data_IF_135393905371
#
_entry.id   IF_135393905371
#
_cell.length_a   1.000
_cell.length_b   1.000
_cell.length_c   1.000
_cell.angle_alpha   90.00
_cell.angle_beta   90.00
_cell.angle_gamma   90.00
#
_symmetry.space_group_name_H-M   'P 1'
#
loop_
_entity.id
_entity.type
_entity.pdbx_description
1 polymer ?
#
# COMPACT_ATOMS: atom_id res chain seq x y z
N UNK A 1 -11.80 1.40 -17.46
CA UNK A 1 -11.72 1.75 -16.19
C UNK A 1 -10.21 1.50 -15.82
N UNK A 2 -9.84 2.03 -14.73
CA UNK A 2 -8.37 2.12 -13.92
C UNK A 2 -8.58 0.55 -13.25
N UNK A 3 -7.61 -0.19 -13.04
CA UNK A 3 -7.84 -1.43 -12.67
C UNK A 3 -6.81 -1.28 -11.48
N UNK A 4 -7.78 -0.63 -10.38
CA UNK A 4 -6.98 -0.04 -8.93
C UNK A 4 -6.82 -1.09 -7.67
N UNK A 5 -5.57 -1.62 -7.15
CA UNK A 5 -6.18 -2.01 -5.76
C UNK A 5 -5.75 -1.31 -4.71
N UNK A 6 -6.02 -1.51 -3.73
CA UNK A 6 -5.76 -1.01 -2.50
C UNK A 6 -4.78 -1.99 -1.59
N UNK A 7 -3.79 -1.70 -0.75
CA UNK A 7 -3.26 -2.32 0.29
C UNK A 7 -3.18 -1.88 1.44
N UNK A 8 -2.98 -2.71 2.48
CA UNK A 8 -2.48 -2.53 4.31
C UNK A 8 -1.73 -2.78 4.21
N UNK A 9 -0.34 -2.39 4.91
CA UNK A 9 0.88 -2.86 5.51
C UNK A 9 1.20 -2.93 7.04
N UNK A 10 -0.43 -2.16 7.51
CA UNK A 10 -0.28 -2.02 8.66
C UNK A 10 -0.04 -3.77 9.61
N UNK A 11 0.76 -3.61 10.35
CA UNK A 11 1.10 -4.65 11.75
C UNK A 11 1.97 -5.63 10.92
N UNK A 12 2.85 -5.05 9.77
CA UNK A 12 3.93 -5.56 9.19
C UNK A 12 3.33 -6.65 8.56
N UNK A 13 2.03 -7.24 8.34
CA UNK A 13 1.72 -7.75 6.93
C UNK A 13 0.91 -6.42 5.85
N UNK A 14 1.35 -7.19 4.55
CA UNK A 14 0.09 -6.64 3.00
C UNK A 14 -0.64 -7.31 2.68
N UNK A 15 -1.95 -6.82 2.85
CA UNK A 15 -2.89 -7.20 2.54
C UNK A 15 -3.44 -6.52 1.76
N UNK A 16 -4.36 -7.01 0.94
CA UNK A 16 -4.82 -6.65 -0.18
C UNK A 16 -6.25 -6.10 0.00
N UNK A 17 -6.72 -5.01 0.00
CA UNK A 17 -8.54 -4.40 0.40
C UNK A 17 -9.55 -5.00 -0.50
N UNK A 18 -10.62 -4.93 0.18
CA UNK A 18 -11.67 -5.28 -1.46
C UNK A 18 -12.05 -4.15 -1.52
N UNK A 19 -11.80 -3.56 -3.01
CA UNK A 19 -12.41 -2.28 -3.85
C UNK A 19 -13.83 -1.71 -3.39
N UNK A 20 -14.76 -2.41 -3.35
CA UNK A 20 -15.89 -2.07 -2.90
C UNK A 20 -15.83 -1.70 -1.51
N UNK A 21 -15.00 -1.44 -0.53
CA UNK A 21 -15.34 -1.53 0.80
C UNK A 21 -14.68 -0.36 1.10
N UNK A 22 -13.42 0.01 -0.05
CA UNK A 22 -13.14 1.74 0.17
C UNK A 22 -13.81 2.63 0.20
N UNK A 23 -13.74 3.39 1.76
CA UNK A 23 -14.14 4.43 2.17
C UNK A 23 -13.26 5.46 2.96
N UNK A 24 -13.86 6.41 3.37
CA UNK A 24 -13.00 7.63 4.12
C UNK A 24 -13.76 7.40 5.74
N UNK A 25 -11.75 7.91 6.44
CA UNK A 25 -12.72 7.86 7.96
C UNK A 25 -11.54 9.12 8.18
N UNK A 26 -12.23 10.11 8.93
CA UNK A 26 -11.54 11.30 9.72
C UNK A 26 -10.80 11.32 10.08
N UNK A 27 -9.66 11.78 10.08
CA UNK A 27 -8.12 12.32 10.54
C UNK A 27 -8.06 12.02 11.65
N UNK A 28 -8.93 12.56 13.02
CA UNK A 28 -8.90 12.47 14.28
C UNK A 28 -9.33 11.04 14.46
N UNK A 29 -10.35 10.23 14.07
CA UNK A 29 -10.62 9.12 14.17
C UNK A 29 -9.47 7.91 13.66
N UNK A 30 -9.16 8.08 12.38
CA UNK A 30 -8.00 7.47 11.91
C UNK A 30 -6.74 7.85 12.79
N UNK A 31 -6.30 8.50 13.21
CA UNK A 31 -5.03 8.99 14.19
C UNK A 31 -5.07 7.89 15.39
N UNK A 32 -6.46 7.72 15.62
CA UNK A 32 -6.66 7.07 16.98
C UNK A 32 -7.11 5.86 17.23
N UNK A 33 -7.26 5.22 16.05
CA UNK A 33 -7.76 3.90 15.05
C UNK A 33 -6.28 3.15 14.72
N UNK A 34 -5.26 4.18 14.60
CA UNK A 34 -3.66 3.41 13.56
C UNK A 34 -2.97 4.60 14.16
N UNK A 35 -2.68 4.43 15.17
CA UNK A 35 -1.38 5.13 15.66
C UNK A 35 0.09 5.22 15.19
N UNK A 36 0.74 6.55 14.56
CA UNK A 36 1.83 6.58 13.83
C UNK A 36 1.85 6.07 12.54
N UNK A 37 0.19 5.40 12.36
CA UNK A 37 0.34 4.85 10.14
C UNK A 37 0.19 5.97 9.36
N UNK A 38 0.97 6.11 8.57
CA UNK A 38 0.99 7.21 7.41
C UNK A 38 -0.13 6.23 6.31
N UNK A 39 -1.25 6.87 6.63
CA UNK A 39 -2.44 6.64 5.62
C UNK A 39 -2.12 7.79 4.37
N UNK A 40 -2.56 7.10 3.31
CA UNK A 40 -3.38 7.71 2.32
C UNK A 40 -4.39 8.55 2.45
N UNK A 41 -3.83 9.92 2.51
CA UNK A 41 -5.09 10.71 1.91
C UNK A 41 -6.28 11.27 1.14
N UNK A 42 -7.46 11.29 1.86
CA UNK A 42 -8.51 11.47 0.48
C UNK A 42 -8.86 12.88 0.24
N UNK A 43 -8.79 13.66 1.15
CA UNK A 43 -9.06 15.04 1.17
C UNK A 43 -7.80 15.95 2.57
N UNK A 44 -8.69 17.05 2.49
CA UNK A 44 -7.75 17.82 4.08
C UNK A 44 -8.08 17.34 4.93
N UNK A 45 -8.85 16.22 5.21
CA UNK A 45 -9.59 15.75 6.63
C UNK A 45 -10.23 15.07 7.19
N UNK A 46 -9.91 13.71 6.07
CA UNK A 46 -10.42 12.46 5.84
C UNK A 46 -8.92 11.57 5.05
N UNK A 47 -8.74 9.90 5.24
CA UNK A 47 -8.15 9.20 4.87
C UNK A 47 -8.74 8.16 4.18
N UNK A 48 -8.02 7.08 3.06
CA UNK A 48 -9.11 6.06 3.08
C UNK A 48 -8.40 4.89 3.89
N UNK A 49 -9.55 4.67 4.18
CA UNK A 49 -9.74 2.88 4.57
C UNK A 49 -10.61 1.66 3.79
N UNK A 50 -10.07 0.98 4.06
CA UNK A 50 -10.93 -0.37 3.33
C UNK A 50 -10.84 -1.47 4.36
N UNK A 51 -11.54 -2.68 3.88
CA UNK A 51 -11.86 -4.02 4.71
C UNK A 51 -10.81 -5.16 3.57
N UNK A 52 -10.49 -6.44 4.52
CA UNK A 52 -10.27 -7.51 3.55
C UNK A 52 -11.51 -8.17 3.18
N UNK A 53 -12.81 -8.47 3.78
CA UNK A 53 -13.65 -8.93 3.56
C UNK A 53 -15.00 -8.18 4.14
N UNK A 54 -16.37 -8.32 3.72
CA UNK A 54 -17.39 -8.02 4.10
C UNK A 54 -17.21 -7.90 5.48
N UNK A 55 -17.86 -7.36 6.45
CA UNK A 55 -17.92 -7.29 7.91
C UNK A 55 -16.44 -7.34 8.64
N UNK A 56 -15.50 -7.16 8.25
CA UNK A 56 -13.94 -7.66 8.79
C UNK A 56 -13.78 -6.02 9.23
N UNK A 57 -12.97 -5.50 10.25
CA UNK A 57 -12.57 -4.18 10.48
C UNK A 57 -11.91 -3.37 9.51
N UNK A 58 -11.89 -1.87 9.39
CA UNK A 58 -11.29 -1.27 8.67
C UNK A 58 -9.97 -1.04 8.85
N UNK A 59 -9.09 -1.47 7.91
CA UNK A 59 -7.63 -1.32 7.39
C UNK A 59 -7.35 0.27 6.92
N UNK A 60 -5.80 0.45 7.52
CA UNK A 60 -5.36 1.76 6.91
C UNK A 60 -5.12 1.55 5.15
N UNK A 61 -5.49 2.22 3.93
CA UNK A 61 -4.63 2.34 2.79
C UNK A 61 -3.63 3.03 3.27
N UNK A 62 -2.42 2.02 3.38
CA UNK A 62 -1.03 2.26 3.31
C UNK A 62 -0.35 3.30 1.49
N UNK A 63 -1.13 1.76 0.32
CA UNK A 63 -0.93 1.82 -0.32
C UNK A 63 -1.44 1.67 -1.67
N UNK A 64 -1.51 2.40 -2.93
CA UNK A 64 -2.75 2.58 -4.01
C UNK A 64 -1.86 2.21 -5.22
N UNK A 65 -2.39 1.45 -6.37
CA UNK A 65 -1.14 1.10 -7.18
C UNK A 65 -2.80 0.80 -8.20
N UNK A 66 -2.65 1.69 -9.38
CA UNK A 66 -2.81 1.55 -10.86
C UNK A 66 -2.33 0.44 -11.58
N UNK A 67 -3.16 -0.64 -11.90
CA UNK A 67 -2.47 -1.60 -12.47
C UNK A 67 -3.10 -1.58 -14.40
N UNK A 68 -2.31 -1.90 -15.04
CA UNK A 68 -2.22 -1.97 -16.64
C UNK A 68 -3.68 -3.09 -16.93
N UNK A 69 -4.10 -3.62 -18.30
CA UNK A 69 -4.98 -4.61 -18.39
C UNK A 69 -4.47 -5.85 -18.25
N UNK A 70 -3.01 -5.70 -18.80
CA UNK A 70 -2.41 -7.10 -19.16
C UNK A 70 -0.52 -6.29 -17.98
N UNK A 71 -0.87 -6.62 -16.63
CA UNK A 71 0.17 -6.21 -15.39
C UNK A 71 1.45 -7.27 -15.97
N UNK A 72 2.45 -6.87 -15.69
CA UNK A 72 3.66 -7.70 -15.32
C UNK A 72 4.32 -8.53 -14.36
N UNK A 73 3.79 -8.32 -13.38
CA UNK A 73 3.19 -9.54 -12.29
C UNK A 73 4.65 -10.09 -11.81
N UNK A 74 5.93 -9.49 -11.96
CA UNK A 74 7.08 -9.78 -11.99
C UNK A 74 7.70 -9.64 -10.31
N UNK A 75 8.30 -10.66 -10.15
CA UNK A 75 9.13 -11.09 -8.92
C UNK A 75 10.14 -9.64 -8.89
N UNK A 76 10.07 -9.08 -7.61
CA UNK A 76 10.81 -8.08 -7.32
C UNK A 76 12.01 -8.13 -7.38
N UNK A 77 12.85 -7.16 -8.39
CA UNK A 77 14.43 -7.49 -8.61
C UNK A 77 15.25 -6.45 -8.37
N UNK A 78 16.18 -6.11 -8.10
CA UNK A 78 17.38 -4.89 -8.18
C UNK A 78 16.62 -3.66 -8.36
N UNK A 79 15.73 -3.66 -9.65
CA UNK A 79 15.31 -2.13 -10.49
C UNK A 79 14.44 -2.28 -9.35
N UNK A 80 13.03 -2.47 -8.74
CA UNK A 80 12.01 -2.16 -8.49
C UNK A 80 12.54 -2.01 -6.68
N UNK A 81 13.29 -2.27 -6.22
CA UNK A 81 14.03 -2.14 -4.93
C UNK A 81 14.92 -1.10 -4.87
N UNK A 82 15.46 -0.55 -6.06
CA UNK A 82 16.15 0.91 -6.21
C UNK A 82 14.81 1.54 -6.61
N UNK A 83 13.84 1.81 -7.04
CA UNK A 83 13.22 2.12 -7.83
C UNK A 83 11.71 3.28 -6.82
N UNK A 84 11.96 4.48 -7.20
CA UNK A 84 10.84 5.09 -6.31
C UNK A 84 9.46 4.96 -5.99
N UNK A 85 8.68 5.38 -5.10
CA UNK A 85 8.12 4.48 -4.16
C UNK A 85 6.50 5.11 -5.28
N UNK A 86 6.91 6.33 -5.92
CA UNK A 86 5.79 6.59 -6.83
C UNK A 86 5.76 6.70 -8.17
N UNK A 87 6.59 5.81 -8.74
CA UNK A 87 6.35 5.27 -10.27
C UNK A 87 5.38 4.17 -10.31
N UNK A 88 4.91 4.16 -11.94
CA UNK A 88 4.22 2.86 -11.62
C UNK A 88 4.68 1.74 -11.83
N UNK A 89 4.04 0.89 -10.70
CA UNK A 89 4.62 -0.35 -10.12
C UNK A 89 3.84 -1.46 -10.30
N UNK A 90 4.03 -2.70 -11.01
CA UNK A 90 3.10 -4.20 -11.37
C UNK A 90 3.66 -4.93 -10.42
N UNK A 91 4.86 -5.04 -10.35
CA UNK A 91 5.58 -5.95 -9.72
C UNK A 91 4.67 -7.03 -8.56
N UNK A 92 4.72 -8.10 -8.76
CA UNK A 92 4.18 -8.91 -7.69
C UNK A 92 3.30 -8.15 -6.29
N UNK A 93 4.82 -7.83 -5.37
CA UNK A 93 4.86 -7.31 -3.94
C UNK A 93 4.15 -5.87 -3.96
N UNK A 94 3.32 -5.72 -5.25
CA UNK A 94 2.71 -4.23 -5.02
C UNK A 94 3.08 -3.11 -5.07
N UNK A 95 4.68 -2.48 -5.03
CA UNK A 95 5.65 -2.21 -5.02
C UNK A 95 5.85 -1.76 -3.23
N UNK A 96 5.60 -2.42 -2.46
CA UNK A 96 5.81 -2.53 -0.85
C UNK A 96 7.29 -2.98 -0.71
N UNK A 97 7.62 -3.23 -1.63
CA UNK A 97 9.59 -2.90 -1.43
C UNK A 97 10.46 -2.31 -2.63
N UNK A 98 9.74 -1.14 -2.81
CA UNK A 98 10.05 -0.41 -3.60
C UNK A 98 10.49 0.98 -2.97
N UNK A 99 12.14 1.37 -3.03
CA UNK A 99 13.08 1.98 -1.63
C UNK A 99 14.01 1.51 -1.40
N UNK A 100 13.66 -0.40 -1.13
CA UNK A 100 13.85 -0.82 0.04
C UNK A 100 15.56 -1.22 -0.42
N UNK A 101 15.77 -1.40 -1.61
CA UNK A 101 17.49 -1.41 -1.46
C UNK A 101 18.62 -0.75 -0.87
N UNK A 102 17.90 0.28 -0.89
CA UNK A 102 19.31 0.79 0.23
C UNK A 102 19.71 0.61 2.00
N UNK A 103 18.23 -0.28 2.08
CA UNK A 103 18.62 -0.59 3.55
C UNK A 103 19.07 -2.15 3.40
N UNK A 104 18.48 -3.13 2.26
CA UNK A 104 18.98 -3.98 2.61
C UNK A 104 20.55 -4.45 2.20
N UNK A 105 21.06 -3.26 1.63
CA UNK A 105 22.72 -3.09 1.63
C UNK A 105 23.50 -3.24 3.01
N UNK A 106 22.84 -2.75 3.92
CA UNK A 106 23.22 -2.13 5.02
C UNK A 106 23.08 -3.26 5.92
N UNK A 107 22.57 -3.99 5.87
CA UNK A 107 22.24 -5.43 6.48
C UNK A 107 22.93 -6.62 6.29
N UNK A 108 23.45 -6.84 4.52
CA UNK A 108 24.89 -7.41 4.04
C UNK A 108 26.02 -6.79 4.06
N UNK A 109 26.56 -6.69 4.94
CA UNK A 109 27.72 -6.61 4.97
C UNK A 109 28.59 -7.62 5.39
N UNK A 110 28.88 -8.70 4.65
CA UNK A 110 30.07 -9.14 4.83
C UNK A 110 31.30 -8.33 5.06
#
# INVERSE_FOLDING_TARGET
MANIKYFSDFNGSSVELLWSTVTTMDNRDFAEQFPGVKGYRSDGYSKWVGRVAYGEPYLPITRKIEYKQNPSLHDCNSKCLNGKHNGVCECRCGGKNHGRGMFSRLLNKD
#
